data_IF_659606569595
#
_entry.id   IF_659606569595
#
_cell.length_a   1.000
_cell.length_b   1.000
_cell.length_c   1.000
_cell.angle_alpha   90.00
_cell.angle_beta   90.00
_cell.angle_gamma   90.00
#
_symmetry.space_group_name_H-M   'P 1'
#
loop_
_entity.id
_entity.type
_entity.pdbx_description
1 polymer ?
#
# COMPACT_ATOMS: atom_id res chain seq x y z
N UNK A 1 12.81 23.29 39.74
CA UNK A 1 12.00 21.84 39.37
C UNK A 1 11.15 21.33 38.55
N UNK A 2 11.29 21.44 37.51
CA UNK A 2 10.12 21.27 36.35
C UNK A 2 9.63 20.02 36.63
N UNK A 3 8.15 19.65 37.11
CA UNK A 3 7.68 18.08 36.37
C UNK A 3 8.00 17.52 35.28
N UNK A 4 8.41 16.48 35.34
CA UNK A 4 8.38 15.73 33.87
C UNK A 4 7.19 15.71 33.53
N UNK A 5 7.16 16.34 32.24
CA UNK A 5 5.65 16.35 31.55
C UNK A 5 4.71 14.70 31.53
N UNK A 6 5.93 13.43 31.44
CA UNK A 6 5.38 12.25 31.90
C UNK A 6 4.36 12.01 33.01
N UNK A 7 4.30 12.87 34.07
CA UNK A 7 3.90 12.64 35.56
C UNK A 7 2.35 13.03 35.36
N UNK A 8 2.16 13.90 34.13
CA UNK A 8 0.70 14.07 34.10
C UNK A 8 -0.44 13.81 33.28
N UNK A 9 0.23 12.78 33.00
CA UNK A 9 -0.40 11.54 31.90
C UNK A 9 -1.11 10.48 32.47
N UNK A 10 -0.29 10.49 33.70
CA UNK A 10 -1.03 9.41 34.84
C UNK A 10 -2.06 9.51 35.70
N UNK A 11 -2.71 10.84 36.12
CA UNK A 11 -3.14 11.58 36.44
C UNK A 11 -4.51 11.25 36.18
N UNK A 12 -4.74 11.15 35.01
CA UNK A 12 -6.50 11.35 34.08
C UNK A 12 -6.99 9.53 34.27
N UNK A 13 -8.27 9.73 34.87
CA UNK A 13 -8.69 9.08 35.21
C UNK A 13 -9.31 8.20 33.76
N UNK A 14 -9.11 6.89 33.03
CA UNK A 14 -9.65 6.41 32.36
C UNK A 14 -8.72 6.88 30.78
N UNK A 15 -7.24 7.04 31.08
CA UNK A 15 -6.29 7.56 29.87
C UNK A 15 -4.88 6.36 30.16
N UNK A 16 -5.21 5.31 30.29
CA UNK A 16 -4.54 4.19 29.86
C UNK A 16 -3.41 4.45 28.22
N UNK A 17 -2.21 4.35 28.70
CA UNK A 17 -1.39 4.91 27.58
C UNK A 17 -1.05 3.26 26.93
N UNK A 18 -1.77 3.53 25.62
CA UNK A 18 -1.76 1.93 25.03
C UNK A 18 -0.27 1.48 24.97
N UNK A 19 -0.44 0.60 24.81
CA UNK A 19 1.15 -0.16 25.40
C UNK A 19 1.71 0.04 23.76
N UNK A 20 3.04 0.59 24.19
CA UNK A 20 3.69 0.47 22.70
C UNK A 20 3.92 -0.92 22.49
N UNK A 21 3.08 -1.12 20.99
CA UNK A 21 3.13 -2.16 20.32
C UNK A 21 5.09 -2.88 20.54
N UNK A 22 5.05 -4.06 20.72
CA UNK A 22 5.90 -4.85 20.75
C UNK A 22 7.00 -4.73 19.82
N UNK A 23 7.97 -4.68 19.31
CA UNK A 23 8.92 -4.30 17.93
C UNK A 23 8.29 -5.60 17.11
N UNK A 24 7.25 -5.18 16.39
CA UNK A 24 6.72 -6.32 15.51
C UNK A 24 8.27 -6.80 14.97
N UNK A 25 8.16 -7.91 15.22
CA UNK A 25 9.54 -8.72 14.04
C UNK A 25 8.78 -7.90 13.24
N UNK A 26 9.94 -7.35 12.09
CA UNK A 26 10.07 -6.36 11.07
C UNK A 26 9.31 -7.62 9.82
N UNK A 27 8.05 -7.87 10.07
CA UNK A 27 7.74 -8.60 8.81
C UNK A 27 7.79 -8.29 7.10
N UNK A 28 9.09 -8.34 6.97
CA UNK A 28 10.00 -8.37 5.74
C UNK A 28 8.54 -7.92 4.77
N UNK A 29 8.23 -6.53 4.62
CA UNK A 29 7.35 -6.13 3.56
C UNK A 29 8.05 -6.49 2.46
N UNK A 30 7.86 -7.91 2.23
CA UNK A 30 8.40 -8.21 0.97
C UNK A 30 7.21 -7.20 -0.12
N UNK A 31 7.94 -6.35 -0.71
CA UNK A 31 6.66 -5.45 -1.99
C UNK A 31 6.42 -6.38 -3.10
N UNK A 32 4.82 -6.18 -2.83
CA UNK A 32 3.80 -7.20 -3.47
C UNK A 32 4.42 -7.32 -4.65
N UNK A 33 5.15 -6.46 -5.23
CA UNK A 33 5.61 -6.66 -6.66
C UNK A 33 6.76 -7.64 -6.75
N UNK A 34 7.14 -7.68 -5.90
CA UNK A 34 8.75 -8.61 -5.97
C UNK A 34 9.02 -10.11 -6.08
N UNK A 35 7.49 -10.65 -6.52
CA UNK A 35 6.74 -11.91 -6.67
C UNK A 35 5.75 -12.19 -7.93
N UNK A 36 5.36 -12.95 -8.15
CA UNK A 36 4.60 -13.57 -9.14
C UNK A 36 3.10 -12.59 -9.49
N UNK A 37 2.82 -11.53 -8.37
CA UNK A 37 1.49 -10.78 -8.21
C UNK A 37 2.04 -9.59 -9.39
N UNK A 38 3.25 -8.91 -8.88
CA UNK A 38 3.63 -8.06 -9.65
C UNK A 38 3.08 -7.61 -11.46
N UNK A 39 3.89 -9.18 -11.85
CA UNK A 39 3.64 -9.54 -13.35
C UNK A 39 2.60 -9.92 -13.50
N UNK A 40 2.33 -10.68 -12.68
CA UNK A 40 0.43 -10.55 -13.53
C UNK A 40 0.04 -9.16 -13.86
N UNK A 41 -0.21 -7.91 -12.80
CA UNK A 41 -0.81 -6.89 -13.21
C UNK A 41 -0.20 -6.18 -15.05
N UNK A 42 1.20 -6.37 -14.30
CA UNK A 42 1.80 -5.29 -15.84
C UNK A 42 1.19 -6.56 -17.35
N UNK A 43 1.46 -8.07 -17.43
CA UNK A 43 0.52 -9.01 -18.15
C UNK A 43 -0.52 -8.85 -18.64
N UNK A 44 -1.56 -8.05 -17.17
CA UNK A 44 -3.17 -7.69 -17.85
C UNK A 44 -3.23 -6.70 -18.31
N UNK A 45 -2.27 -5.85 -18.00
CA UNK A 45 -2.31 -4.38 -18.51
C UNK A 45 -1.83 -4.39 -20.11
N UNK A 46 -0.73 -5.53 -20.26
CA UNK A 46 -0.12 -5.54 -21.49
C UNK A 46 -0.05 -4.21 -22.67
N UNK A 47 -0.51 -3.98 -23.36
CA UNK A 47 -0.27 -2.80 -24.14
C UNK A 47 -1.54 -1.79 -24.35
N UNK A 48 -2.48 -2.08 -23.56
CA UNK A 48 -3.54 -1.14 -23.38
C UNK A 48 -3.36 -0.54 -21.78
N UNK A 49 -4.83 0.87 -21.65
CA UNK A 49 -5.50 0.80 -20.58
C UNK A 49 -6.43 -0.13 -20.14
N UNK A 50 -6.32 -0.40 -18.75
CA UNK A 50 -7.15 -1.10 -18.03
C UNK A 50 -7.75 -0.22 -17.20
N UNK A 51 -9.30 -0.36 -16.70
CA UNK A 51 -9.53 0.59 -15.13
C UNK A 51 -9.38 -0.46 -13.96
N UNK A 52 -9.88 -0.12 -13.18
CA UNK A 52 -9.38 -0.63 -11.87
C UNK A 52 -10.14 -1.99 -11.64
N UNK A 53 -11.47 -1.99 -12.05
CA UNK A 53 -12.72 -2.98 -12.30
C UNK A 53 -12.08 -4.08 -12.80
N UNK A 54 -11.38 -3.77 -14.17
CA UNK A 54 -11.19 -4.58 -15.38
C UNK A 54 -9.74 -5.50 -14.27
N UNK A 55 -8.95 -5.22 -14.02
CA UNK A 55 -7.60 -5.12 -13.27
C UNK A 55 -7.83 -5.97 -12.09
N UNK A 56 -9.18 -5.87 -11.18
CA UNK A 56 -9.70 -6.52 -9.77
C UNK A 56 -10.45 -7.52 -10.61
N UNK A 57 -11.08 -7.70 -11.57
CA UNK A 57 -11.64 -8.96 -12.36
C UNK A 57 -10.31 -9.74 -12.98
N UNK A 58 -9.43 -9.47 -13.80
CA UNK A 58 -8.62 -9.57 -14.14
C UNK A 58 -7.66 -10.68 -13.50
N UNK A 59 -6.96 -10.02 -12.36
CA UNK A 59 -6.79 -10.93 -11.66
C UNK A 59 -7.34 -11.68 -10.69
N UNK A 60 -8.29 -11.34 -10.20
CA UNK A 60 -9.17 -11.93 -9.05
C UNK A 60 -8.80 -11.47 -7.66
N UNK A 61 -8.61 -10.41 -7.50
CA UNK A 61 -7.99 -9.74 -6.26
C UNK A 61 -9.29 -8.59 -5.76
N UNK A 62 -8.63 -8.89 -4.61
CA UNK A 62 -9.84 -7.94 -3.64
C UNK A 62 -9.00 -6.50 -4.14
N UNK A 63 -10.10 -5.33 -3.68
CA UNK A 63 -9.50 -4.39 -3.75
C UNK A 63 -8.58 -3.64 -3.43
N UNK A 64 -8.17 -3.87 -2.17
CA UNK A 64 -7.33 -2.93 -1.53
C UNK A 64 -5.89 -3.50 -1.97
N UNK A 65 -5.60 -5.19 -2.11
CA UNK A 65 -4.48 -5.49 -2.61
C UNK A 65 -4.58 -5.09 -4.04
N UNK A 66 -5.01 -5.09 -4.79
CA UNK A 66 -5.10 -4.29 -5.81
C UNK A 66 -4.52 -3.08 -6.07
N UNK A 67 -5.09 -2.03 -5.36
CA UNK A 67 -4.70 -0.85 -4.98
C UNK A 67 -3.35 -0.45 -4.26
N UNK A 68 -2.86 -1.74 -3.35
CA UNK A 68 -1.95 -1.33 -3.18
C UNK A 68 -0.30 -1.79 -4.11
N UNK A 69 -0.70 -2.77 -4.77
CA UNK A 69 0.26 -2.85 -5.86
C UNK A 69 -0.03 -1.82 -7.06
N UNK A 70 -0.90 -1.35 -7.41
CA UNK A 70 -0.85 -0.13 -7.73
C UNK A 70 -0.25 0.76 -7.97
N UNK A 71 -0.43 0.96 -6.69
CA UNK A 71 0.24 2.69 -5.73
C UNK A 71 1.69 2.00 -6.14
N UNK A 72 2.18 0.85 -5.78
CA UNK A 72 3.86 0.62 -5.71
C UNK A 72 4.34 0.42 -7.00
N UNK A 73 3.80 0.33 -8.06
CA UNK A 73 3.85 -0.04 -9.36
C UNK A 73 4.18 1.56 -9.82
N UNK A 74 3.33 2.26 -9.27
CA UNK A 74 3.23 4.03 -10.22
C UNK A 74 4.38 4.38 -9.07
N UNK A 75 4.81 4.53 -8.34
CA UNK A 75 6.10 4.98 -7.31
C UNK A 75 7.43 4.30 -8.07
N UNK A 76 7.30 3.12 -8.40
CA UNK A 76 8.46 2.77 -9.38
C UNK A 76 8.82 3.16 -10.89
N UNK A 77 7.58 4.23 -11.43
CA UNK A 77 7.37 4.73 -13.11
C UNK A 77 6.96 3.26 -13.50
N UNK A 78 6.89 2.18 -13.58
CA UNK A 78 6.42 0.99 -14.26
C UNK A 78 4.89 1.57 -14.40
N UNK A 79 3.70 1.95 -14.14
CA UNK A 79 2.80 2.24 -14.50
C UNK A 79 2.32 3.49 -14.47
N UNK A 80 1.40 3.90 -14.70
CA UNK A 80 0.72 5.48 -14.97
C UNK A 80 -0.66 5.41 -14.45
N UNK A 81 -1.34 6.46 -13.55
CA UNK A 81 -3.07 6.42 -13.34
C UNK A 81 -3.47 7.65 -14.67
N UNK A 82 -4.40 6.79 -14.80
CA UNK A 82 -4.88 8.14 -16.18
C UNK A 82 -6.05 8.34 -15.74
N UNK A 83 -6.70 9.52 -16.12
CA UNK A 83 -8.60 9.71 -15.84
C UNK A 83 -9.62 8.98 -16.29
N UNK A 84 -10.30 8.97 -14.99
CA UNK A 84 -11.03 7.69 -14.52
C UNK A 84 -11.11 6.40 -14.17
N UNK A 85 -9.62 6.67 -13.42
CA UNK A 85 -9.13 5.64 -12.46
C UNK A 85 -8.47 4.15 -13.37
N UNK A 86 -7.93 4.64 -14.85
CA UNK A 86 -7.27 3.81 -15.81
C UNK A 86 -5.92 3.62 -15.29
N UNK A 87 -4.92 2.65 -15.44
CA UNK A 87 -3.99 2.78 -15.16
C UNK A 87 -3.42 1.89 -16.74
N UNK A 88 -2.06 2.29 -17.06
CA UNK A 88 -1.74 1.68 -18.26
C UNK A 88 -0.04 2.01 -18.13
N UNK A 89 0.67 0.87 -18.55
CA UNK A 89 2.56 0.67 -18.59
C UNK A 89 2.66 2.05 -19.33
N UNK A 90 3.91 2.62 -18.00
CA UNK A 90 4.98 3.70 -18.23
C UNK A 90 6.04 3.02 -19.13
N UNK A 91 5.78 3.39 -20.74
CA UNK A 91 6.98 3.29 -21.94
C UNK A 91 8.03 4.54 -21.58
N UNK A 92 8.53 4.81 -20.76
CA UNK A 92 9.39 5.60 -20.96
C UNK A 92 10.75 5.34 -19.61
N UNK A 93 10.02 4.19 -19.17
CA UNK A 93 10.72 2.73 -18.31
C UNK A 93 11.80 2.25 -18.43
#
# INVERSE_FOLDING_TARGET
PAADAEDILVLLPGWVRRPEPAPAEEAQVLPLWDGPDGEKILELLGSHALSLDEIAGGTGWELPRVLAALGELEARGALRALPGSHYAIDQRA
#
